data_IF_959933322979
#
_entry.id   IF_959933322979
#
_cell.length_a   1.000
_cell.length_b   1.000
_cell.length_c   1.000
_cell.angle_alpha   90.00
_cell.angle_beta   90.00
_cell.angle_gamma   90.00
#
_symmetry.space_group_name_H-M   'P 1'
#
loop_
_entity.id
_entity.type
_entity.pdbx_description
1 polymer ?
#
# COMPACT_ATOMS: atom_id res chain seq x y z
N UNK A 1 -1.38 5.32 15.63
CA UNK A 1 -2.38 4.23 16.07
C UNK A 1 -3.35 3.87 14.93
N UNK A 2 -3.12 2.10 14.95
CA UNK A 2 -4.62 1.15 14.74
C UNK A 2 -4.37 0.88 16.47
N UNK A 3 -4.90 1.67 17.16
CA UNK A 3 -5.54 0.93 18.58
C UNK A 3 -6.71 0.57 18.32
N UNK A 4 -6.90 -0.67 18.39
CA UNK A 4 -8.37 -1.38 18.28
C UNK A 4 -7.77 -2.44 20.23
N UNK A 5 -7.92 -1.83 20.58
CA UNK A 5 -8.50 -2.06 22.02
C UNK A 5 -10.09 -3.20 21.85
N UNK A 6 -9.93 -4.19 22.10
CA UNK A 6 -11.30 -5.04 21.97
C UNK A 6 -12.81 -4.34 21.20
N UNK A 7 -12.44 -4.88 19.63
CA UNK A 7 -13.62 -5.39 19.11
C UNK A 7 -13.21 -6.71 18.03
N UNK A 8 -14.04 -7.39 18.79
CA UNK A 8 -14.78 -8.76 18.36
C UNK A 8 -15.10 -8.84 16.50
N UNK A 9 -14.13 -9.11 15.31
CA UNK A 9 -14.84 -8.79 13.99
C UNK A 9 -14.04 -9.52 12.96
N UNK A 10 -14.65 -10.76 12.66
CA UNK A 10 -14.38 -11.67 11.53
C UNK A 10 -12.84 -11.29 11.36
N UNK A 11 -11.78 -12.66 12.08
CA UNK A 11 -10.33 -12.76 11.56
C UNK A 11 -10.63 -13.98 10.18
N UNK A 12 -10.77 -12.57 9.15
CA UNK A 12 -10.03 -13.64 7.52
C UNK A 12 -8.59 -13.85 7.59
N UNK A 13 -8.43 -14.98 7.61
CA UNK A 13 -6.96 -15.46 7.73
C UNK A 13 -6.16 -14.89 7.05
N UNK A 14 -6.33 -13.96 6.25
CA UNK A 14 -5.32 -12.15 5.23
C UNK A 14 -4.95 -11.49 6.23
N UNK A 15 -5.75 -11.24 7.18
CA UNK A 15 -5.14 -9.86 8.16
C UNK A 15 -4.41 -10.43 9.47
N UNK A 16 -3.09 -9.73 9.56
CA UNK A 16 -2.30 -9.77 10.73
C UNK A 16 -2.07 -8.54 11.55
N UNK A 17 -2.20 -8.56 12.39
CA UNK A 17 -1.98 -7.63 13.57
C UNK A 17 -0.62 -7.63 14.29
N UNK A 18 0.66 -6.87 13.98
CA UNK A 18 1.69 -7.07 14.54
C UNK A 18 2.16 -5.58 15.11
N UNK A 19 2.71 -5.24 16.40
CA UNK A 19 3.22 -4.74 17.15
C UNK A 19 4.29 -3.85 16.29
N UNK A 20 4.90 -2.63 16.68
CA UNK A 20 5.61 -2.08 15.98
C UNK A 20 6.93 -2.18 16.94
N UNK A 21 8.13 -2.61 16.76
CA UNK A 21 9.34 -2.67 17.61
C UNK A 21 10.10 -1.22 17.74
N UNK A 22 10.23 -0.65 16.55
CA UNK A 22 11.22 0.46 16.24
C UNK A 22 10.42 2.28 16.33
N UNK A 23 9.64 2.46 18.08
CA UNK A 23 9.57 3.77 17.90
C UNK A 23 10.00 5.00 18.00
N UNK A 24 11.38 5.01 18.12
CA UNK A 24 12.23 5.94 17.68
C UNK A 24 11.84 6.51 16.35
N UNK A 25 12.04 5.45 15.03
CA UNK A 25 11.89 6.10 14.08
C UNK A 25 10.14 5.93 13.24
N UNK A 26 9.37 5.90 14.41
CA UNK A 26 7.51 6.00 14.08
C UNK A 26 7.41 6.99 14.77
N UNK A 27 8.65 8.02 16.01
CA UNK A 27 8.60 9.24 16.35
C UNK A 27 8.89 10.01 15.06
N UNK A 28 10.17 9.60 14.81
CA UNK A 28 10.69 10.38 13.52
C UNK A 28 9.47 10.64 12.16
N UNK A 29 8.89 10.02 11.73
CA UNK A 29 7.53 10.15 10.65
C UNK A 29 7.04 11.03 11.15
N UNK A 30 6.30 11.17 12.30
CA UNK A 30 5.65 12.01 12.49
C UNK A 30 6.04 13.55 12.81
N UNK A 31 7.42 13.92 13.67
CA UNK A 31 7.97 14.68 14.18
C UNK A 31 8.25 15.72 12.79
N UNK A 32 8.95 14.34 11.66
CA UNK A 32 9.75 15.27 10.70
C UNK A 32 9.27 15.70 9.54
N UNK A 33 8.31 14.62 9.43
CA UNK A 33 7.99 14.09 8.15
C UNK A 33 6.49 14.53 7.78
N UNK A 34 5.79 14.84 8.77
CA UNK A 34 4.23 15.31 9.10
C UNK A 34 3.48 13.87 9.01
N UNK A 35 3.98 12.67 9.25
CA UNK A 35 3.31 11.85 8.57
C UNK A 35 1.82 11.47 9.63
N UNK A 36 0.71 11.26 9.19
CA UNK A 36 -0.33 10.41 9.98
C UNK A 36 -0.05 9.28 10.74
N UNK A 37 -0.57 9.03 12.20
CA UNK A 37 0.46 7.80 12.88
C UNK A 37 0.05 6.63 12.02
N UNK A 38 -1.41 6.12 11.15
CA UNK A 38 -1.60 5.04 10.58
C UNK A 38 -0.37 4.85 9.49
N UNK A 39 0.25 6.26 8.75
CA UNK A 39 1.04 5.98 7.74
C UNK A 39 2.18 6.12 7.68
N UNK A 40 2.78 6.37 8.96
CA UNK A 40 3.92 6.29 9.84
C UNK A 40 4.33 4.67 10.18
N UNK A 41 2.94 3.79 10.97
CA UNK A 41 3.07 2.93 11.78
C UNK A 41 3.37 2.12 10.11
N UNK A 42 2.17 1.94 8.90
CA UNK A 42 2.52 1.17 7.93
C UNK A 42 3.99 1.16 7.31
N UNK A 43 4.87 2.13 7.39
CA UNK A 43 5.89 2.48 6.57
C UNK A 43 6.78 1.88 7.74
N UNK A 44 7.14 1.73 8.86
CA UNK A 44 8.29 1.47 9.65
C UNK A 44 7.49 -0.38 9.93
N UNK A 45 5.95 -0.92 9.94
CA UNK A 45 6.02 -2.02 9.77
C UNK A 45 6.34 -3.00 8.84
N UNK A 46 6.49 -2.35 7.17
CA UNK A 46 6.38 -3.04 5.96
C UNK A 46 7.73 -2.98 5.85
N UNK A 47 9.33 -2.45 6.79
CA UNK A 47 10.56 -2.08 6.83
C UNK A 47 10.89 -3.49 7.84
N UNK A 48 10.13 -3.35 9.31
CA UNK A 48 10.52 -4.49 10.05
C UNK A 48 10.19 -5.82 9.50
N UNK A 49 8.80 -6.14 8.56
CA UNK A 49 8.36 -7.26 7.96
C UNK A 49 9.61 -7.68 6.78
N UNK A 50 10.00 -6.69 6.36
CA UNK A 50 10.66 -6.72 4.98
C UNK A 50 10.00 -7.19 3.42
N UNK A 51 8.62 -6.37 3.85
CA UNK A 51 7.54 -6.37 3.26
C UNK A 51 7.65 -6.56 1.50
N UNK A 52 7.30 -7.13 0.64
CA UNK A 52 7.57 -7.24 -0.80
C UNK A 52 6.96 -6.66 -1.37
N UNK A 53 5.68 -5.84 -0.81
CA UNK A 53 4.98 -4.54 -1.55
C UNK A 53 4.55 -3.95 -0.42
N UNK A 54 4.22 -2.31 -0.69
CA UNK A 54 4.20 -1.55 0.72
C UNK A 54 2.95 -0.69 -0.10
N UNK A 55 1.92 -0.62 0.05
CA UNK A 55 0.61 0.17 -0.42
C UNK A 55 0.20 1.38 0.23
N UNK A 56 0.04 2.34 -0.19
CA UNK A 56 -0.43 3.27 0.29
C UNK A 56 -0.94 4.67 -1.21
N UNK A 57 -2.15 5.13 -0.12
CA UNK A 57 -2.49 5.78 -1.03
C UNK A 57 -2.17 7.44 -0.80
N UNK A 58 -1.40 7.75 0.23
CA UNK A 58 -1.46 8.95 0.58
C UNK A 58 0.33 9.21 -0.27
N UNK A 59 -0.44 10.97 -0.57
CA UNK A 59 1.00 11.08 -1.26
C UNK A 59 2.16 11.65 -0.70
N UNK A 60 2.23 12.08 0.63
CA UNK A 60 3.61 12.25 1.56
C UNK A 60 4.50 10.60 1.94
N UNK A 61 3.19 9.81 2.23
CA UNK A 61 3.36 8.40 2.62
C UNK A 61 4.17 7.56 1.24
N UNK A 62 3.86 8.10 0.22
CA UNK A 62 4.34 7.41 -0.88
C UNK A 62 5.84 8.11 -1.31
N UNK A 63 5.88 8.88 -0.65
CA UNK A 63 7.17 10.09 -1.21
C UNK A 63 8.24 9.88 -0.02
N UNK A 64 7.84 9.33 1.12
CA UNK A 64 8.69 9.47 2.64
C UNK A 64 9.11 7.89 2.61
N UNK A 65 7.78 6.18 2.08
CA UNK A 65 8.47 5.37 1.83
C UNK A 65 9.72 4.96 1.88
N UNK A 66 10.08 5.10 0.50
CA UNK A 66 11.22 4.63 -0.32
C UNK A 66 12.46 5.27 0.63
N UNK A 67 12.41 6.45 1.17
CA UNK A 67 13.58 6.78 1.83
C UNK A 67 13.83 5.97 3.77
N UNK A 68 12.78 5.42 4.14
CA UNK A 68 13.05 4.36 4.47
C UNK A 68 12.47 2.84 4.88
N UNK A 69 12.42 2.53 3.74
CA UNK A 69 12.72 1.24 3.08
C UNK A 69 13.94 1.41 1.59
N UNK A 70 14.80 2.00 1.87
CA UNK A 70 16.26 1.69 1.59
C UNK A 70 17.13 0.40 1.99
N UNK A 71 17.38 -0.40 1.19
CA UNK A 71 17.73 -1.48 1.29
C UNK A 71 16.90 -2.74 1.28
N UNK A 72 15.48 -2.77 1.37
CA UNK A 72 14.61 -4.13 1.36
C UNK A 72 14.32 -3.66 -0.27
N UNK A 73 13.82 -5.15 -0.95
CA UNK A 73 12.85 -5.38 -1.81
C UNK A 73 11.89 -4.86 -2.49
N UNK A 74 11.45 -3.96 -1.45
CA UNK A 74 9.57 -3.50 -0.93
C UNK A 74 9.42 -2.58 -2.43
N UNK A 75 8.50 -3.00 -3.10
CA UNK A 75 7.73 -2.66 -3.97
C UNK A 75 6.97 -1.16 -3.53
N UNK A 76 7.10 0.27 -3.83
CA UNK A 76 5.93 1.31 -3.24
C UNK A 76 5.14 1.34 -3.81
N UNK A 77 3.88 1.22 -4.12
CA UNK A 77 2.73 1.79 -5.12
C UNK A 77 1.51 2.22 -4.14
N UNK A 78 0.86 2.83 -4.72
CA UNK A 78 -0.88 3.27 -4.58
C UNK A 78 -1.86 3.10 -5.95
N UNK A 79 -3.01 2.89 -5.39
CA UNK A 79 -3.99 2.76 -5.85
C UNK A 79 -3.88 3.05 -7.74
N UNK A 80 -3.68 4.21 -8.15
CA UNK A 80 -3.72 3.85 -9.38
C UNK A 80 -2.36 3.24 -10.41
N UNK A 81 -0.97 3.10 -9.24
CA UNK A 81 -0.35 2.28 -9.90
C UNK A 81 -0.69 0.37 -10.21
N UNK A 82 -1.28 0.10 -9.48
CA UNK A 82 -2.23 -0.90 -8.46
C UNK A 82 -2.59 -1.35 -10.42
N UNK A 83 -3.72 -0.58 -10.16
CA UNK A 83 -4.78 -0.28 -11.59
C UNK A 83 -3.98 -0.67 -12.98
N UNK A 84 -3.09 0.42 -12.86
CA UNK A 84 -2.00 -0.01 -14.28
C UNK A 84 -1.42 -0.65 -14.47
N UNK A 85 -0.86 -1.83 -13.29
CA UNK A 85 -0.33 -2.98 -13.30
C UNK A 85 -0.88 -4.55 -13.45
N UNK A 86 -2.43 -3.95 -13.00
CA UNK A 86 -3.58 -4.85 -13.41
C UNK A 86 -3.96 -4.65 -14.59
N UNK A 87 -4.28 -3.44 -15.30
CA UNK A 87 -4.97 -3.63 -16.90
C UNK A 87 -3.65 -4.57 -17.36
N UNK A 88 -2.57 -3.83 -17.27
CA UNK A 88 -1.48 -5.06 -18.21
C UNK A 88 -1.57 -6.53 -18.35
N UNK A 89 -1.52 -6.94 -16.88
CA UNK A 89 -1.68 -8.13 -17.09
C UNK A 89 -2.82 -8.70 -17.32
N UNK A 90 -4.26 -7.59 -17.29
CA UNK A 90 -5.75 -8.57 -17.60
C UNK A 90 -5.82 -8.48 -19.17
N UNK A 91 -4.87 -7.49 -19.70
CA UNK A 91 -4.83 -7.46 -21.40
C UNK A 91 -5.16 -8.86 -21.92
N UNK A 92 -4.25 -9.94 -21.55
CA UNK A 92 -4.75 -11.41 -22.44
C UNK A 92 -6.00 -12.18 -22.31
N UNK A 93 -6.83 -11.57 -21.52
CA UNK A 93 -7.85 -12.25 -20.94
C UNK A 93 -9.49 -10.98 -21.33
N UNK A 94 -8.53 -9.78 -21.47
CA UNK A 94 -9.93 -8.53 -22.22
C UNK A 94 -10.01 -9.15 -23.69
N UNK A 95 -10.62 -9.59 -24.29
CA UNK A 95 -10.93 -9.27 -25.68
C UNK A 95 -11.41 -8.34 -25.91
N UNK A 96 -10.75 -6.94 -26.66
CA UNK A 96 -12.09 -6.58 -26.93
C UNK A 96 -13.00 -6.83 -27.76
N UNK A 97 -14.38 -6.72 -27.09
CA UNK A 97 -15.64 -6.73 -27.66
C UNK A 97 -15.67 -6.59 -28.81
N UNK A 98 -15.18 -6.09 -30.48
CA UNK A 98 -15.17 -5.57 -31.53
C UNK A 98 -16.94 -5.74 -31.65
N UNK A 99 -17.46 -5.06 -31.28
CA UNK A 99 -18.75 -4.78 -31.47
C UNK A 99 -18.47 -3.65 -32.85
N UNK A 100 -18.38 -4.02 -34.25
CA UNK A 100 -17.84 -2.93 -35.21
C UNK A 100 -19.64 -2.68 -35.07
N UNK A 101 -19.80 -1.33 -34.31
CA UNK A 101 -20.61 -0.83 -35.02
C UNK A 101 -20.39 0.11 -36.30
N UNK A 102 -21.12 -0.65 -37.44
CA UNK A 102 -21.57 -0.32 -38.62
C UNK A 102 -22.04 0.99 -39.07
N UNK A 103 -21.03 1.78 -39.95
CA UNK A 103 -21.61 3.12 -40.10
C UNK A 103 -22.98 2.80 -41.23
N UNK A 104 -24.12 3.79 -40.76
CA UNK A 104 -25.15 3.92 -41.71
C UNK A 104 -25.81 5.27 -41.66
N UNK A 105 -25.07 5.96 -42.29
CA UNK A 105 -25.38 7.08 -42.77
C UNK A 105 -24.94 7.58 -44.77
#
# INVERSE_FOLDING_TARGET
MIVVSDATSAQGKWVEIKVISHRDKFQELQDVYGLGEGEAAAIILSQELKANFFFTDDRLARKVAPNFLQGTSTIVSGTIGILKSAKVKLLPYVTPSRNKCSMVA
#
